data_IF_274449356905
#
_entry.id   IF_274449356905
#
_cell.length_a   1.000
_cell.length_b   1.000
_cell.length_c   1.000
_cell.angle_alpha   90.00
_cell.angle_beta   90.00
_cell.angle_gamma   90.00
#
_symmetry.space_group_name_H-M   'P 1'
#
loop_
_entity.id
_entity.type
_entity.pdbx_description
1 polymer ?
#
# COMPACT_ATOMS: atom_id res chain seq x y z
N UNK A 1 25.01 25.72 -35.40
CA UNK A 1 24.32 26.11 -35.23
C UNK A 1 23.60 25.23 -34.13
N UNK A 2 23.62 25.39 -33.14
CA UNK A 2 22.92 24.20 -32.27
C UNK A 2 22.01 24.93 -30.88
N UNK A 3 20.94 25.09 -30.89
CA UNK A 3 20.69 25.57 -29.90
C UNK A 3 20.22 24.95 -28.82
N UNK A 4 20.37 25.15 -27.38
CA UNK A 4 20.32 24.26 -26.27
C UNK A 4 18.78 24.11 -25.73
N UNK A 5 18.60 23.16 -25.07
CA UNK A 5 17.46 23.11 -24.93
C UNK A 5 17.55 24.04 -23.22
N UNK A 6 15.76 24.17 -22.99
CA UNK A 6 15.40 24.53 -21.27
C UNK A 6 15.04 23.97 -20.60
N UNK A 7 16.47 24.66 -20.13
CA UNK A 7 16.55 24.40 -18.42
C UNK A 7 15.04 24.20 -17.55
N UNK A 8 15.14 22.84 -17.19
CA UNK A 8 13.89 22.52 -16.19
C UNK A 8 14.22 23.23 -14.69
N UNK A 9 13.71 23.54 -14.11
CA UNK A 9 14.29 24.30 -12.91
C UNK A 9 14.10 23.18 -11.26
N UNK A 10 13.25 22.11 -12.05
CA UNK A 10 13.26 21.08 -10.51
C UNK A 10 13.77 19.84 -10.27
N UNK A 11 15.10 20.34 -10.87
CA UNK A 11 16.47 19.19 -10.43
C UNK A 11 17.07 19.77 -9.49
N UNK A 12 16.70 20.03 -8.07
CA UNK A 12 17.88 20.16 -7.31
C UNK A 12 17.62 18.40 -6.33
N UNK A 13 19.36 18.31 -7.09
CA UNK A 13 19.66 16.95 -6.74
C UNK A 13 20.29 16.70 -5.07
N UNK A 14 19.70 16.26 -3.78
CA UNK A 14 19.86 16.50 -2.41
C UNK A 14 21.62 16.27 -2.23
N UNK A 15 22.34 16.56 -1.87
CA UNK A 15 23.85 16.40 -1.61
C UNK A 15 23.57 14.78 -0.91
N UNK A 16 24.78 13.92 -1.53
CA UNK A 16 25.42 12.59 -0.68
C UNK A 16 25.43 12.80 0.78
N UNK A 17 24.55 12.22 1.91
CA UNK A 17 24.18 12.14 2.82
C UNK A 17 24.43 10.05 2.74
N UNK A 18 25.53 9.78 3.42
CA UNK A 18 25.43 8.40 3.88
C UNK A 18 24.31 8.30 4.44
N UNK A 19 24.22 6.36 4.59
CA UNK A 19 22.99 5.97 5.36
C UNK A 19 24.29 5.37 6.72
N UNK A 20 24.75 6.58 7.31
CA UNK A 20 25.22 6.35 8.49
C UNK A 20 24.46 5.47 9.85
N UNK A 21 24.77 4.27 9.86
CA UNK A 21 24.12 3.18 10.68
C UNK A 21 24.53 3.24 12.39
N UNK A 22 24.59 4.63 12.80
CA UNK A 22 24.61 4.96 13.81
C UNK A 22 24.02 6.03 14.35
N UNK A 23 22.70 5.08 14.98
CA UNK A 23 22.09 5.37 16.23
C UNK A 23 21.17 4.36 16.69
N UNK A 24 21.04 2.88 16.37
CA UNK A 24 20.74 1.78 17.36
C UNK A 24 21.45 1.66 18.46
N UNK A 25 22.20 2.00 19.47
CA UNK A 25 22.34 1.83 20.69
C UNK A 25 21.97 2.82 21.81
N UNK A 26 20.91 3.59 21.93
CA UNK A 26 20.56 4.14 23.25
C UNK A 26 19.25 3.33 23.95
N UNK A 27 19.72 2.90 25.11
CA UNK A 27 19.14 1.99 25.71
C UNK A 27 17.61 2.35 26.28
N UNK A 28 16.51 1.72 25.52
CA UNK A 28 15.17 1.80 26.65
C UNK A 28 14.81 0.21 26.33
N UNK A 29 15.29 -0.29 28.29
CA UNK A 29 14.54 -1.45 29.22
C UNK A 29 12.97 -0.89 28.77
N UNK A 30 12.37 -1.32 28.22
CA UNK A 30 11.09 -1.58 28.00
C UNK A 30 10.84 -3.47 27.76
N UNK A 31 9.57 -3.74 28.79
CA UNK A 31 9.49 -5.38 28.52
C UNK A 31 9.03 -5.17 26.86
N UNK A 32 10.02 -6.62 27.09
CA UNK A 32 9.56 -6.88 25.29
C UNK A 32 8.16 -7.61 25.25
N UNK A 33 7.28 -6.65 24.65
CA UNK A 33 5.92 -6.77 24.47
C UNK A 33 6.42 -8.24 23.24
N UNK A 34 5.99 -9.56 23.24
CA UNK A 34 6.26 -10.20 22.14
C UNK A 34 5.19 -10.17 21.42
N UNK A 35 5.10 -9.62 20.35
CA UNK A 35 4.24 -8.98 19.39
C UNK A 35 3.82 -10.20 18.00
N UNK A 36 2.92 -11.30 18.42
CA UNK A 36 2.94 -11.99 17.79
C UNK A 36 2.32 -11.68 16.32
N UNK A 37 2.96 -12.38 15.17
CA UNK A 37 2.51 -12.57 13.91
C UNK A 37 1.28 -13.11 13.95
N UNK A 38 0.64 -13.54 14.64
CA UNK A 38 -0.69 -14.48 14.65
C UNK A 38 -1.54 -13.50 15.35
N UNK A 39 -2.61 -13.18 14.73
CA UNK A 39 -3.98 -12.57 15.53
C UNK A 39 -4.55 -13.56 15.62
N UNK A 40 -4.92 -13.44 17.70
CA UNK A 40 -5.93 -13.96 18.73
C UNK A 40 -7.28 -14.30 18.08
N UNK A 41 -7.66 -15.54 18.19
CA UNK A 41 -9.51 -15.68 17.42
C UNK A 41 -10.28 -14.50 17.78
N UNK A 42 -10.50 -13.64 18.93
CA UNK A 42 -11.09 -12.59 18.66
C UNK A 42 -10.95 -11.90 18.36
N UNK A 43 -9.26 -11.29 17.54
CA UNK A 43 -8.73 -10.24 17.40
C UNK A 43 -9.27 -10.75 15.64
N UNK A 44 -9.27 -11.71 15.37
CA UNK A 44 -9.89 -12.06 14.11
C UNK A 44 -11.17 -11.92 13.17
N UNK A 45 -12.38 -12.19 14.22
CA UNK A 45 -13.48 -12.37 14.84
C UNK A 45 -14.02 -10.51 14.04
N UNK A 46 -12.97 -9.66 14.73
CA UNK A 46 -13.12 -8.25 14.80
C UNK A 46 -12.78 -7.65 13.59
N UNK A 47 -11.42 -8.10 13.16
CA UNK A 47 -10.80 -7.65 11.55
C UNK A 47 -11.95 -8.22 10.27
N UNK A 48 -12.44 -9.30 10.47
CA UNK A 48 -13.76 -10.17 9.64
C UNK A 48 -14.66 -9.46 9.68
N UNK A 49 -15.04 -8.50 10.59
CA UNK A 49 -16.23 -7.30 10.46
C UNK A 49 -15.77 -5.91 9.71
N UNK A 50 -14.90 -5.90 10.66
CA UNK A 50 -14.25 -4.45 9.47
C UNK A 50 -14.04 -4.39 8.22
N UNK A 51 -13.71 -5.81 7.61
CA UNK A 51 -13.49 -6.20 6.03
C UNK A 51 -14.64 -6.09 5.85
N UNK A 52 -14.68 -5.04 4.48
CA UNK A 52 -16.21 -5.32 3.75
C UNK A 52 -16.18 -5.97 3.16
N UNK A 53 -17.45 -6.84 2.70
CA UNK A 53 -17.98 -7.85 2.35
C UNK A 53 -18.06 -7.95 0.53
N UNK A 54 -18.62 -6.99 0.51
CA UNK A 54 -18.75 -6.45 -0.71
C UNK A 54 -17.58 -5.20 -1.45
N UNK A 55 -17.57 -5.27 -2.84
CA UNK A 55 -16.65 -3.90 -3.23
C UNK A 55 -17.99 -2.60 -2.77
N UNK A 56 -19.77 -2.83 -2.71
CA UNK A 56 -20.36 -1.89 -2.89
C UNK A 56 -20.36 -0.98 -1.26
N UNK A 57 -20.04 -1.82 -0.37
CA UNK A 57 -19.43 -1.16 1.14
C UNK A 57 -17.85 -0.69 1.18
N UNK A 58 -16.99 -1.00 -0.09
CA UNK A 58 -16.03 0.02 0.34
C UNK A 58 -16.21 1.68 0.14
N UNK A 59 -16.09 2.16 0.91
CA UNK A 59 -16.24 4.20 1.82
C UNK A 59 -14.63 4.00 1.14
N UNK A 60 -14.87 5.26 -0.45
CA UNK A 60 -14.25 5.83 -1.30
C UNK A 60 -13.52 5.21 -2.57
N UNK A 61 -12.75 5.55 -2.91
CA UNK A 61 -12.04 5.66 -4.09
C UNK A 61 -13.11 5.00 -5.14
N UNK A 62 -13.78 5.74 -5.90
CA UNK A 62 -15.07 5.07 -6.69
C UNK A 62 -14.12 4.76 -7.76
N UNK A 63 -13.56 5.26 -8.54
CA UNK A 63 -12.80 4.87 -9.49
C UNK A 63 -11.91 3.63 -9.67
N UNK A 64 -11.39 3.44 -8.30
CA UNK A 64 -10.67 2.03 -8.04
C UNK A 64 -11.55 0.67 -8.22
N UNK A 65 -12.96 0.95 -7.49
CA UNK A 65 -14.38 -0.28 -7.21
C UNK A 65 -14.35 -0.24 -8.67
N UNK A 66 -14.68 0.39 -9.67
CA UNK A 66 -15.38 0.76 -10.61
C UNK A 66 -14.49 -0.39 -11.55
N UNK A 67 -13.08 0.23 -11.61
CA UNK A 67 -12.13 -1.18 -12.11
C UNK A 67 -11.95 -2.11 -11.51
N UNK A 68 -11.97 -2.64 -10.85
CA UNK A 68 -11.80 -3.41 -9.73
C UNK A 68 -12.95 -4.51 -9.97
N UNK A 69 -14.13 -4.02 -9.92
CA UNK A 69 -15.99 -4.63 -10.41
C UNK A 69 -15.51 -4.96 -12.18
N UNK A 70 -15.23 -4.18 -13.01
CA UNK A 70 -15.27 -4.38 -14.43
C UNK A 70 -14.18 -5.74 -14.63
N UNK A 71 -13.10 -5.75 -13.95
CA UNK A 71 -11.92 -7.32 -13.73
C UNK A 71 -12.80 -8.14 -13.48
N UNK A 72 -13.28 -8.40 -12.15
CA UNK A 72 -13.71 -9.53 -11.66
C UNK A 72 -14.92 -10.10 -12.70
N UNK A 73 -15.84 -8.99 -12.79
CA UNK A 73 -16.72 -9.26 -13.74
C UNK A 73 -16.47 -10.05 -15.00
N UNK A 74 -15.71 -9.35 -15.43
CA UNK A 74 -14.90 -10.16 -16.97
C UNK A 74 -14.09 -11.61 -16.27
N UNK A 75 -13.73 -11.94 -15.11
CA UNK A 75 -12.88 -12.89 -14.72
C UNK A 75 -14.16 -14.49 -14.26
N UNK A 76 -15.29 -13.74 -13.80
CA UNK A 76 -16.65 -14.61 -14.06
C UNK A 76 -16.63 -14.79 -14.84
N UNK A 77 -17.62 -13.79 -15.49
CA UNK A 77 -17.68 -14.49 -17.09
C UNK A 77 -17.34 -15.24 -18.16
N UNK A 78 -15.80 -14.84 -17.82
CA UNK A 78 -14.98 -16.46 -18.42
C UNK A 78 -14.82 -17.46 -17.64
N UNK A 79 -15.11 -17.30 -16.59
CA UNK A 79 -14.53 -19.15 -16.05
C UNK A 79 -13.06 -18.91 -15.25
N UNK A 80 -12.51 -18.00 -15.72
CA UNK A 80 -10.94 -18.06 -15.30
C UNK A 80 -10.69 -17.12 -14.29
N UNK A 81 -10.16 -16.60 -13.14
CA UNK A 81 -9.58 -15.87 -12.54
C UNK A 81 -8.32 -14.72 -13.16
N UNK A 82 -8.32 -13.65 -12.74
CA UNK A 82 -8.05 -12.69 -13.08
C UNK A 82 -5.82 -13.21 -12.71
N UNK A 83 -5.23 -12.92 -14.02
CA UNK A 83 -3.84 -12.83 -13.97
C UNK A 83 -3.37 -12.39 -12.66
N UNK A 84 -3.13 -11.07 -12.10
CA UNK A 84 -2.48 -10.34 -11.31
C UNK A 84 -3.11 -9.16 -11.54
N UNK A 85 -3.26 -8.67 -10.35
CA UNK A 85 -3.93 -7.46 -9.99
C UNK A 85 -2.59 -6.37 -8.79
N UNK A 86 -1.73 -5.20 -9.67
CA UNK A 86 -1.17 -4.49 -8.91
C UNK A 86 -2.07 -3.35 -7.92
N UNK A 87 -2.25 -3.42 -6.88
CA UNK A 87 -2.42 -2.01 -5.95
C UNK A 87 -1.39 -0.87 -6.14
N UNK A 88 -1.11 0.36 -6.47
CA UNK A 88 -0.44 1.38 -5.83
C UNK A 88 -0.73 2.15 -5.96
N UNK A 89 -0.15 3.26 -5.02
CA UNK A 89 -0.49 4.36 -4.57
C UNK A 89 0.56 4.83 -3.04
N UNK A 90 -0.15 6.27 -3.01
CA UNK A 90 1.08 6.65 -1.45
C UNK A 90 -0.14 5.62 -0.30
N UNK A 91 0.62 6.42 1.00
CA UNK A 91 0.14 5.68 2.01
C UNK A 91 -0.93 5.93 2.87
N UNK A 92 -1.65 5.03 3.43
CA UNK A 92 -3.01 5.85 3.54
C UNK A 92 -4.24 5.66 2.24
N UNK A 93 -4.30 4.83 1.37
CA UNK A 93 -5.28 4.51 0.18
C UNK A 93 -5.91 3.16 0.46
N UNK A 94 -5.55 2.05 1.61
CA UNK A 94 -6.38 1.35 1.88
C UNK A 94 -5.71 0.05 0.72
N UNK A 95 -4.86 -0.33 0.92
CA UNK A 95 -3.47 -1.53 -0.39
C UNK A 95 -3.73 -2.69 0.90
N UNK A 96 -4.26 -2.66 2.04
CA UNK A 96 -4.24 -3.73 3.06
C UNK A 96 -5.85 -3.49 3.62
#
# INVERSE_FOLDING_TARGET
>A
MLTPAPTSPYCSRPPSRHWVLDDVRSAVSEPEVVVSAYAEPAEREVEATLRPRTLAEFVGQPRVREQLELVLHSALRRGKPPDHVLLSGPPGLGKT
#
